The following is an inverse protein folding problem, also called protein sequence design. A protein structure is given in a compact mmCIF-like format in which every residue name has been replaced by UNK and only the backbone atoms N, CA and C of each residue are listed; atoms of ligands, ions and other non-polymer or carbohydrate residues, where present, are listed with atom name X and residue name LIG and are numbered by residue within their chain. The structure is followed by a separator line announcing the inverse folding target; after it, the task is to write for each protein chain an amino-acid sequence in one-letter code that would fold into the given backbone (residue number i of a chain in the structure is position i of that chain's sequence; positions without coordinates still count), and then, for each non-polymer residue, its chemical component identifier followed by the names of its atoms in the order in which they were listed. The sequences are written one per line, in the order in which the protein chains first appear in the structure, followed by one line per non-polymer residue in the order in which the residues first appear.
data_IF_738932853854
#
_entry.id   IF_738932853854
#
_cell.length_a   1.000
_cell.length_b   1.000
_cell.length_c   1.000
_cell.angle_alpha   90.00
_cell.angle_beta   90.00
_cell.angle_gamma   90.00
#
_symmetry.space_group_name_H-M   'P 1'
#
loop_
_entity.id
_entity.type
_entity.pdbx_description
1 polymer ?
#
# COMPACT_ATOMS: atom_id res chain seq x y z
N UNK A 1 42.73 48.98 -14.21
CA UNK A 1 42.72 47.47 -15.01
C UNK A 1 41.68 47.04 -14.08
N UNK A 2 41.09 46.09 -14.30
CA UNK A 2 39.72 45.77 -13.46
C UNK A 2 39.67 44.50 -12.41
N UNK A 3 38.52 44.66 -11.49
CA UNK A 3 38.46 43.64 -10.67
C UNK A 3 38.20 42.48 -10.63
N UNK A 4 39.15 41.46 -10.22
CA UNK A 4 38.84 40.31 -10.22
C UNK A 4 37.88 39.47 -9.28
N UNK A 5 36.41 39.33 -8.73
CA UNK A 5 35.82 39.01 -8.06
C UNK A 5 36.21 37.25 -7.99
N UNK A 6 36.43 36.58 -7.07
CA UNK A 6 36.48 35.17 -7.06
C UNK A 6 34.91 34.70 -6.28
N UNK A 7 33.90 34.72 -6.93
CA UNK A 7 32.95 33.77 -7.03
C UNK A 7 33.24 32.23 -6.24
N UNK A 8 32.59 32.28 -5.02
CA UNK A 8 32.72 30.70 -4.68
C UNK A 8 31.48 29.85 -4.68
N UNK A 9 31.53 29.10 -5.60
CA UNK A 9 30.43 28.58 -6.27
C UNK A 9 30.12 26.90 -5.06
N UNK A 10 29.49 27.35 -4.26
CA UNK A 10 29.17 26.60 -3.47
C UNK A 10 28.46 25.31 -3.96
N UNK A 11 28.96 24.89 -4.90
CA UNK A 11 28.07 23.39 -5.43
C UNK A 11 26.95 22.52 -4.18
N UNK A 12 25.73 22.85 -4.17
CA UNK A 12 25.34 22.15 -2.63
C UNK A 12 24.74 21.16 -3.92
N UNK A 13 25.50 19.72 -3.50
CA UNK A 13 24.97 18.45 -4.08
C UNK A 13 23.27 18.03 -3.59
N UNK A 14 22.19 18.05 -3.91
CA UNK A 14 20.92 18.01 -3.43
C UNK A 14 21.65 16.36 -3.56
N UNK A 15 21.51 15.83 -1.98
CA UNK A 15 21.34 14.59 -2.39
C UNK A 15 19.63 14.18 -2.49
N UNK A 16 19.62 13.89 -3.55
CA UNK A 16 17.85 13.31 -4.61
C UNK A 16 17.80 11.82 -3.86
N UNK A 17 17.49 11.87 -3.19
CA UNK A 17 16.68 10.29 -2.47
C UNK A 17 15.72 9.82 -3.13
N UNK A 18 16.65 8.75 -4.12
CA UNK A 18 15.73 8.13 -4.94
C UNK A 18 15.04 6.91 -3.81
N UNK A 19 13.34 7.07 -3.64
CA UNK A 19 13.11 6.15 -2.83
C UNK A 19 13.37 5.12 -3.80
N UNK A 20 13.71 4.21 -3.56
CA UNK A 20 13.66 2.72 -4.09
C UNK A 20 12.58 2.02 -3.70
N UNK A 21 11.01 2.30 -4.17
CA UNK A 21 9.71 1.40 -3.71
C UNK A 21 10.64 -0.22 -4.46
N UNK A 22 11.30 -1.34 -3.85
CA UNK A 22 11.05 -2.44 -4.87
C UNK A 22 10.19 -3.21 -4.96
N UNK A 23 10.11 -4.12 -6.49
CA UNK A 23 9.36 -4.68 -6.99
C UNK A 23 8.09 -5.34 -6.51
N UNK A 24 8.37 -6.06 -5.38
CA UNK A 24 7.46 -6.76 -5.00
C UNK A 24 6.70 -7.16 -3.92
N UNK A 25 5.14 -7.22 -3.21
CA UNK A 25 4.96 -6.75 -2.30
C UNK A 25 4.95 -7.53 -1.26
N UNK A 26 4.22 -7.29 -0.01
CA UNK A 26 4.54 -7.88 1.20
C UNK A 26 5.20 -9.37 1.13
N UNK A 27 5.92 -9.91 1.83
CA UNK A 27 6.04 -10.83 1.93
C UNK A 27 5.66 -11.44 3.30
N UNK A 28 5.21 -12.66 3.20
CA UNK A 28 4.90 -14.09 4.44
C UNK A 28 5.28 -13.19 5.63
N UNK A 29 6.04 -13.22 6.01
CA UNK A 29 7.01 -12.37 7.13
C UNK A 29 6.29 -11.35 7.57
N UNK A 30 5.55 -10.60 7.00
CA UNK A 30 5.04 -8.88 7.23
C UNK A 30 3.19 -9.53 7.03
N UNK A 31 3.02 -10.73 7.09
CA UNK A 31 1.48 -10.83 7.79
C UNK A 31 0.80 -10.32 8.86
N UNK A 32 1.88 -10.23 9.80
CA UNK A 32 1.75 -9.58 11.57
C UNK A 32 2.05 -8.42 11.53
N UNK A 33 2.70 -7.64 10.86
CA UNK A 33 3.16 -6.23 11.48
C UNK A 33 2.60 -5.12 9.93
N UNK A 34 2.14 -5.64 9.10
CA UNK A 34 2.00 -5.24 7.87
C UNK A 34 3.08 -4.66 7.17
N UNK A 35 3.97 -4.70 7.72
CA UNK A 35 5.91 -3.81 7.55
C UNK A 35 6.34 -4.94 6.24
N UNK A 36 6.28 -4.58 5.14
CA UNK A 36 6.95 -5.45 3.91
C UNK A 36 8.33 -5.96 4.22
N UNK A 37 9.11 -5.33 5.81
CA UNK A 37 10.09 -5.73 5.91
C UNK A 37 11.87 -5.14 4.62
N UNK A 38 11.45 -3.94 4.57
CA UNK A 38 12.22 -3.62 3.43
C UNK A 38 12.82 -1.96 4.03
N UNK A 39 13.53 -1.81 3.88
CA UNK A 39 14.86 -0.18 4.43
C UNK A 39 14.29 1.20 4.29
N UNK A 40 12.95 0.65 3.25
CA UNK A 40 12.46 1.97 2.82
C UNK A 40 11.49 2.67 3.69
N UNK A 41 11.72 4.22 3.80
CA UNK A 41 10.77 5.18 4.77
C UNK A 41 9.16 4.69 4.96
N UNK A 42 8.73 4.41 5.89
CA UNK A 42 7.44 4.84 5.67
C UNK A 42 6.40 6.02 4.90
N UNK A 43 5.23 6.08 4.01
CA UNK A 43 5.49 7.17 3.58
C UNK A 43 4.92 7.69 4.58
N UNK A 44 4.85 9.12 4.90
CA UNK A 44 4.46 10.03 6.78
C UNK A 44 3.46 11.03 6.24
N UNK A 45 3.17 11.10 5.06
CA UNK A 45 1.84 12.07 4.97
C UNK A 45 0.17 11.29 5.40
N UNK A 46 -0.17 11.50 5.89
CA UNK A 46 -1.38 11.54 6.02
C UNK A 46 -2.06 10.52 4.79
N UNK A 47 -2.85 9.55 4.60
CA UNK A 47 -3.11 8.74 4.18
C UNK A 47 -4.53 9.53 2.77
N UNK A 48 -4.08 9.94 1.73
CA UNK A 48 -4.88 10.48 0.95
C UNK A 48 -5.79 9.42 0.10
N UNK A 49 -6.48 8.70 0.92
CA UNK A 49 -7.42 7.41 0.72
C UNK A 49 -9.11 7.66 1.44
N UNK A 50 -10.11 7.17 0.89
CA UNK A 50 -10.98 6.81 1.37
C UNK A 50 -11.37 5.51 1.09
N UNK A 51 -11.82 5.32 2.62
CA UNK A 51 -12.73 3.74 1.96
C UNK A 51 -13.92 3.27 1.92
N UNK A 52 -14.05 3.06 1.02
CA UNK A 52 -15.68 2.76 0.90
C UNK A 52 -15.77 1.22 1.56
N UNK A 53 -16.28 1.16 2.93
CA UNK A 53 -16.15 -0.06 3.17
C UNK A 53 -17.73 -0.76 2.86
N UNK A 54 -18.07 -1.00 1.42
CA UNK A 54 -18.80 -1.63 0.65
C UNK A 54 -18.38 -3.39 0.28
N UNK A 55 -18.82 -3.81 -0.07
CA UNK A 55 -18.16 -5.19 -0.99
C UNK A 55 -17.17 -4.59 -1.89
N UNK A 56 -17.09 -3.63 -2.24
CA UNK A 56 -16.38 -2.83 -3.24
C UNK A 56 -15.34 -2.36 -2.36
N UNK A 57 -13.82 -2.37 -2.08
CA UNK A 57 -13.05 -1.84 -1.51
C UNK A 57 -12.15 -1.10 -2.41
N UNK A 58 -12.05 0.06 -2.84
CA UNK A 58 -11.30 1.38 -3.45
C UNK A 58 -9.91 1.78 -2.45
N UNK A 59 -8.74 1.51 -2.93
CA UNK A 59 -7.42 2.36 -2.66
C UNK A 59 -7.44 3.43 -3.49
N UNK A 60 -7.91 5.04 -3.48
CA UNK A 60 -7.33 6.13 -4.27
C UNK A 60 -7.06 6.61 -3.40
N UNK A 61 -6.06 7.91 -4.52
CA UNK A 61 -5.55 9.02 -3.85
C UNK A 61 -6.60 10.35 -4.08
N UNK A 62 -6.94 10.90 -2.76
CA UNK A 62 -7.64 12.13 -2.91
C UNK A 62 -7.20 13.11 -3.66
N UNK A 63 -5.63 13.23 -4.02
CA UNK A 63 -5.27 14.32 -5.18
C UNK A 63 -4.73 13.56 -6.24
N UNK A 64 -5.04 14.16 -7.48
CA UNK A 64 -4.70 13.56 -9.00
C UNK A 64 -3.25 13.29 -9.31
N UNK A 65 -2.56 14.32 -8.46
CA UNK A 65 -0.80 14.68 -8.79
C UNK A 65 -0.12 13.56 -8.02
N UNK A 66 -0.54 13.40 -6.55
CA UNK A 66 0.14 11.98 -5.99
C UNK A 66 -0.59 10.74 -6.31
N UNK A 67 1.02 9.82 -6.34
CA UNK A 67 0.70 8.34 -6.27
C UNK A 67 1.13 7.78 -4.83
N UNK A 68 0.85 6.32 -5.45
CA UNK A 68 1.39 5.03 -4.43
C UNK A 68 2.03 3.98 -5.14
N UNK A 69 3.17 3.63 -5.10
CA UNK A 69 3.62 2.33 -5.59
C UNK A 69 3.67 1.12 -4.52
N UNK A 70 3.86 1.20 -3.26
CA UNK A 70 3.33 -0.03 -2.55
C UNK A 70 1.93 0.32 -1.99
N UNK A 71 1.51 -0.93 -1.57
CA UNK A 71 0.23 -1.68 -0.33
C UNK A 71 0.00 -2.76 -0.02
N UNK A 72 -0.29 -2.88 1.15
CA UNK A 72 -0.67 -4.23 1.77
C UNK A 72 -2.24 -3.85 2.18
N UNK A 73 -3.13 -4.47 2.51
CA UNK A 73 -4.43 -4.71 2.92
C UNK A 73 -4.88 -6.21 3.50
N UNK A 74 -5.32 -6.24 5.03
CA UNK A 74 -6.19 -7.56 5.51
C UNK A 74 -7.97 -6.98 5.84
N UNK A 75 -8.14 -8.12 5.55
CA UNK A 75 -9.84 -7.43 6.10
C UNK A 75 -9.82 -8.80 7.58
N UNK A 76 -10.75 -7.72 8.57
CA UNK A 76 -10.66 -8.38 9.80
C UNK A 76 -11.69 -8.45 10.07
N UNK A 77 -12.16 -9.35 10.77
CA UNK A 77 -13.35 -9.68 11.91
C UNK A 77 -13.54 -9.93 13.43
N UNK A 78 -14.02 -8.96 14.01
CA UNK A 78 -13.51 -9.06 15.55
C UNK A 78 -12.37 -8.98 16.33
N UNK A 79 -11.23 -8.58 15.03
CA UNK A 79 -9.83 -8.41 15.71
C UNK A 79 -9.25 -9.65 14.87
N UNK A 80 -9.54 -10.27 14.58
CA UNK A 80 -8.69 -11.49 13.61
C UNK A 80 -8.86 -11.71 12.29
N UNK A 81 -7.97 -12.18 11.08
CA UNK A 81 -8.33 -12.34 9.99
C UNK A 81 -9.76 -13.30 9.64
N UNK A 82 -10.42 -12.41 8.71
CA UNK A 82 -11.25 -13.21 8.26
C UNK A 82 -11.90 -12.31 7.02
N UNK A 83 -12.47 -13.37 6.13
CA UNK A 83 -12.21 -13.15 4.60
C UNK A 83 -12.01 -13.12 3.68
N UNK A 84 -11.98 -12.85 2.63
CA UNK A 84 -11.16 -12.92 1.04
C UNK A 84 -11.00 -12.11 0.37
N UNK A 85 -10.15 -11.54 -0.45
CA UNK A 85 -10.06 -10.57 -1.68
C UNK A 85 -10.44 -11.27 -3.02
N UNK A 86 -10.86 -10.56 -4.08
CA UNK A 86 -10.93 -10.73 -5.30
C UNK A 86 -10.28 -9.54 -6.02
N UNK A 87 -10.12 -10.39 -7.49
CA UNK A 87 -9.55 -9.05 -8.41
C UNK A 87 -10.86 -9.20 -9.46
N UNK A 88 -10.97 -7.72 -10.16
CA UNK A 88 -11.08 -7.72 -11.31
C UNK A 88 -10.20 -8.56 -12.34
N UNK A 89 -11.25 -8.88 -13.86
CA UNK A 89 -10.37 -9.23 -14.75
C UNK A 89 -9.64 -8.23 -15.24
N UNK A 90 -8.34 -8.92 -15.99
CA UNK A 90 -6.83 -7.90 -16.08
C UNK A 90 -6.61 -7.25 -15.05
N UNK A 91 -6.49 -7.19 -13.60
CA UNK A 91 -6.31 -6.51 -12.62
C UNK A 91 -4.61 -7.39 -12.36
N UNK A 92 -3.64 -6.74 -13.17
CA UNK A 92 -2.02 -7.28 -12.62
C UNK A 92 -0.94 -6.75 -12.35
N UNK A 93 -1.71 -5.69 -10.77
CA UNK A 93 -1.22 -5.10 -10.16
C UNK A 93 -0.92 -5.05 -8.80
N UNK A 94 -2.09 -5.93 -8.89
CA UNK A 94 -2.48 -6.78 -7.57
C UNK A 94 -1.85 -7.87 -7.08
N UNK A 95 -1.28 -8.58 -6.01
CA UNK A 95 -1.26 -10.14 -5.79
C UNK A 95 -1.96 -10.53 -4.59
N UNK A 96 -3.05 -11.65 -4.48
CA UNK A 96 -3.41 -12.01 -3.59
C UNK A 96 -2.75 -12.80 -2.83
N UNK A 97 -2.85 -13.22 -1.15
CA UNK A 97 -2.41 -14.59 -0.91
C UNK A 97 -2.34 -14.31 0.83
N UNK A 98 -2.58 -15.48 1.08
CA UNK A 98 -2.91 -15.61 2.10
C UNK A 98 -1.93 -15.48 3.56
N UNK A 99 -2.51 -14.79 4.72
CA UNK A 99 -1.55 -14.98 5.41
C UNK A 99 -2.28 -15.85 6.85
N UNK A 100 -1.00 -16.40 7.52
CA UNK A 100 -1.44 -17.50 8.31
C UNK A 100 -2.74 -16.65 9.64
N UNK A 101 -3.65 -17.50 10.37
CA UNK A 101 -4.22 -17.38 11.28
C UNK A 101 -5.44 -16.59 11.23
N UNK A 102 -6.11 -16.89 9.92
CA UNK A 102 -7.59 -16.34 8.95
C UNK A 102 -7.62 -17.87 8.86
N UNK A 103 -9.53 -17.86 8.26
CA UNK A 103 -10.36 -18.86 8.29
C UNK A 103 -10.07 -19.26 6.58
N UNK A 104 -10.22 -17.94 5.44
CA UNK A 104 -10.06 -17.73 4.19
C UNK A 104 -8.49 -17.97 3.52
N UNK A 105 -8.26 -18.24 2.43
CA UNK A 105 -7.46 -18.26 1.61
C UNK A 105 -8.08 -16.92 0.93
N UNK A 106 -6.65 -16.29 0.23
CA UNK A 106 -6.40 -14.94 -0.07
C UNK A 106 -7.13 -13.77 1.00
N UNK A 107 -6.89 -13.69 1.82
CA UNK A 107 -7.06 -12.72 3.09
C UNK A 107 -6.19 -11.39 3.22
N UNK A 108 -5.53 -11.45 2.92
CA UNK A 108 -4.14 -10.54 2.16
C UNK A 108 -4.11 -10.02 0.68
N UNK A 109 -4.27 -8.46 0.45
CA UNK A 109 -4.01 -8.45 -0.90
C UNK A 109 -2.55 -7.49 -0.48
N UNK A 110 -1.78 -7.10 -1.73
CA UNK A 110 -0.46 -6.34 -2.18
C UNK A 110 0.00 -6.68 -3.54
N UNK A 111 0.80 -4.97 -3.62
CA UNK A 111 1.25 -4.79 -4.51
C UNK A 111 2.10 -6.05 -5.97
N UNK A 112 2.39 -6.33 -7.07
CA UNK A 112 3.00 -7.13 -7.42
C UNK A 112 4.36 -6.08 -8.12
N UNK A 113 4.09 -4.76 -8.47
CA UNK A 113 5.00 -3.94 -8.85
C UNK A 113 5.14 -2.76 -7.89
N UNK A 114 6.43 -1.91 -7.89
CA UNK A 114 6.24 -0.56 -7.90
C UNK A 114 5.65 0.73 -8.53
N UNK A 115 5.44 0.33 -9.71
CA UNK A 115 4.98 1.84 -10.79
C UNK A 115 3.89 2.41 -10.13
N UNK A 116 3.84 3.48 -10.34
CA UNK A 116 2.73 4.55 -9.92
C UNK A 116 1.78 3.50 -9.72
N UNK A 117 0.66 4.21 -9.09
CA UNK A 117 -0.68 3.32 -8.78
C UNK A 117 -1.41 5.12 -8.12
N UNK A 118 -2.32 5.49 -8.95
CA UNK A 118 -3.33 6.72 -8.52
C UNK A 118 -4.73 5.75 -8.02
N UNK A 119 -5.50 4.82 -8.13
CA UNK A 119 -6.45 3.65 -7.41
C UNK A 119 -6.17 2.24 -7.79
N UNK A 120 -6.65 1.69 -7.09
CA UNK A 120 -6.44 0.02 -6.77
C UNK A 120 -7.92 -0.40 -6.24
N UNK A 121 -8.62 -1.35 -7.15
CA UNK A 121 -9.95 -1.83 -6.52
C UNK A 121 -9.72 -3.10 -6.30
N UNK A 122 -11.02 -3.92 -5.16
CA UNK A 122 -10.59 -4.93 -4.72
C UNK A 122 -12.11 -5.45 -4.70
N UNK A 123 -12.57 -6.64 -4.20
CA UNK A 123 -14.16 -7.05 -3.86
C UNK A 123 -13.26 -7.37 -2.74
N UNK A 124 -14.07 -7.21 -1.50
CA UNK A 124 -13.73 -8.14 -0.20
C UNK A 124 -15.16 -8.84 0.01
N UNK A 125 -14.81 -10.23 0.68
CA UNK A 125 -16.46 -11.19 0.84
C UNK A 125 -15.93 -11.02 2.29
N UNK A 126 -17.13 -11.05 3.03
CA UNK A 126 -16.70 -11.15 4.64
C UNK A 126 -17.30 -12.58 4.71
N UNK A 127 -16.52 -13.33 6.13
CA UNK A 127 -16.96 -14.43 5.96
C UNK A 127 -18.50 -14.48 6.08
N UNK A 128 -19.62 -15.62 5.92
CA UNK A 128 -21.11 -15.74 6.06
C UNK A 128 -21.28 -15.55 7.66
N UNK A 129 -22.52 -14.94 7.75
CA UNK A 129 -23.08 -14.69 8.78
C UNK A 129 -22.13 -13.62 9.51
N UNK A 130 -21.34 -12.75 9.11
CA UNK A 130 -20.94 -11.75 9.90
C UNK A 130 -21.38 -10.43 9.72
N UNK A 131 -21.90 -9.99 11.00
CA UNK A 131 -22.15 -8.29 11.10
C UNK A 131 -20.99 -7.44 10.81
N UNK A 132 -21.58 -6.71 9.54
CA UNK A 132 -20.88 -5.52 8.59
C UNK A 132 -20.01 -4.92 9.80
N UNK A 133 -20.67 -4.83 10.77
CA UNK A 133 -20.04 -3.57 12.13
C UNK A 133 -18.65 -4.24 12.60
N UNK A 134 -19.05 -5.41 12.51
CA UNK A 134 -17.55 -6.21 13.01
C UNK A 134 -16.21 -6.09 12.16
N UNK A 135 -16.20 -5.60 10.53
CA UNK A 135 -15.59 -5.96 10.05
C UNK A 135 -14.81 -4.35 9.97
N UNK A 136 -13.27 -4.41 10.31
CA UNK A 136 -12.47 -3.74 9.86
C UNK A 136 -11.18 -4.19 9.26
N UNK A 137 -9.97 -3.03 8.45
CA UNK A 137 -9.72 -2.83 7.61
C UNK A 137 -8.19 -2.69 8.22
N UNK A 138 -7.28 -3.67 7.74
CA UNK A 138 -5.94 -3.45 8.74
C UNK A 138 -4.76 -2.88 7.03
N UNK A 139 -4.23 -1.71 7.03
CA UNK A 139 -3.82 -1.40 5.92
C UNK A 139 -2.06 -0.87 6.00
N UNK A 140 -1.49 -0.62 4.90
CA UNK A 140 0.12 -0.07 5.27
C UNK A 140 0.51 0.34 3.79
N UNK A 141 1.10 1.31 3.03
CA UNK A 141 1.50 1.85 2.48
C UNK A 141 2.85 2.43 1.98
N UNK A 142 3.24 2.62 0.58
CA UNK A 142 4.55 3.01 0.46
C UNK A 142 4.85 3.81 -0.96
#
# INVERSE_FOLDING_TARGET
MASLRVLMVLGSFGLFGVSQALINGMPMSGCSSLYPQHYADPQTSPAPYTFTATEDVTIETTDPDVYFRGFAIQGMVGGVLGGRFSLDEGENQIRLFECPGGDDEDNTATHVTNEPKYSVNLTYHPPEGVDPSQITFRWHQQ
#
